data_IF_664904213866
#
_entry.id   IF_664904213866
#
_cell.length_a   1.000
_cell.length_b   1.000
_cell.length_c   1.000
_cell.angle_alpha   90.00
_cell.angle_beta   90.00
_cell.angle_gamma   90.00
#
_symmetry.space_group_name_H-M   'P 1'
#
loop_
_entity.id
_entity.type
_entity.pdbx_description
1 polymer ?
#
# COMPACT_ATOMS: atom_id res chain seq x y z
N UNK A 1 -0.15 -64.86 6.22
CA UNK A 1 -0.04 -64.48 4.59
C UNK A 1 0.55 -62.78 4.84
N UNK A 2 0.40 -62.07 5.76
CA UNK A 2 0.96 -60.97 5.56
C UNK A 2 2.91 -61.10 5.84
N UNK A 3 3.00 -61.33 6.66
CA UNK A 3 4.31 -61.57 7.09
C UNK A 3 5.44 -62.31 6.02
N UNK A 4 4.98 -63.51 5.29
CA UNK A 4 5.58 -64.12 4.05
C UNK A 4 5.98 -62.90 2.76
N UNK A 5 5.31 -62.23 2.38
CA UNK A 5 5.45 -61.27 1.45
C UNK A 5 6.59 -60.19 2.03
N UNK A 6 6.74 -59.91 2.64
CA UNK A 6 7.69 -59.17 3.32
C UNK A 6 9.64 -59.27 3.32
N UNK A 7 9.34 -60.42 2.79
CA UNK A 7 10.95 -61.18 2.46
C UNK A 7 11.60 -60.92 0.80
N UNK A 8 10.60 -59.96 0.24
CA UNK A 8 11.26 -60.01 -1.07
C UNK A 8 10.94 -58.58 -1.62
N UNK A 9 10.70 -57.54 -0.85
CA UNK A 9 10.77 -56.27 -1.03
C UNK A 9 11.96 -55.41 -0.84
N UNK A 10 12.47 -55.16 -1.88
CA UNK A 10 14.21 -54.39 -2.18
C UNK A 10 14.26 -53.28 -1.21
N UNK A 11 13.05 -52.12 -1.13
CA UNK A 11 13.10 -51.38 -0.48
C UNK A 11 11.86 -51.30 0.24
N UNK A 12 12.17 -51.14 1.39
CA UNK A 12 10.41 -51.27 2.78
C UNK A 12 10.93 -49.85 3.22
N UNK A 13 9.40 -49.49 3.37
CA UNK A 13 9.41 -48.20 3.26
C UNK A 13 8.46 -48.15 5.17
N UNK A 14 9.21 -47.27 5.72
CA UNK A 14 8.98 -47.31 7.33
C UNK A 14 8.97 -45.47 7.50
N UNK A 15 7.84 -44.92 8.06
CA UNK A 15 7.63 -43.84 7.99
C UNK A 15 7.72 -43.64 9.77
N UNK A 16 8.57 -42.36 10.19
CA UNK A 16 8.17 -41.97 11.48
C UNK A 16 6.82 -41.50 11.85
N UNK A 17 6.46 -40.64 12.90
CA UNK A 17 4.98 -40.21 13.09
C UNK A 17 4.94 -38.83 12.80
N UNK A 18 6.35 -38.06 12.70
CA UNK A 18 6.00 -36.64 12.30
C UNK A 18 6.07 -36.89 10.71
N UNK A 19 6.59 -37.63 10.26
CA UNK A 19 6.70 -37.50 8.67
C UNK A 19 5.19 -38.08 7.99
N UNK A 20 5.08 -39.18 9.04
CA UNK A 20 3.59 -39.53 8.40
C UNK A 20 2.06 -38.08 9.30
N UNK A 21 2.33 -37.64 10.00
CA UNK A 21 1.65 -36.45 9.94
C UNK A 21 2.16 -35.34 9.18
N UNK A 22 3.00 -34.93 8.80
CA UNK A 22 3.79 -34.57 7.52
C UNK A 22 2.66 -34.76 5.83
N UNK A 23 2.74 -36.01 5.80
CA UNK A 23 2.11 -36.73 4.62
C UNK A 23 0.35 -36.68 4.68
N UNK A 24 -0.13 -36.90 6.07
CA UNK A 24 -1.57 -36.78 5.75
C UNK A 24 -2.12 -35.28 6.51
N UNK A 25 -0.99 -34.09 7.25
CA UNK A 25 -1.66 -32.69 6.72
C UNK A 25 -1.11 -32.17 4.95
N UNK A 26 -0.35 -32.53 4.67
CA UNK A 26 -0.53 -32.28 2.95
C UNK A 26 -1.54 -32.74 2.29
N UNK A 27 -2.16 -34.49 2.73
CA UNK A 27 -3.20 -34.34 1.68
C UNK A 27 -4.46 -33.43 2.05
N UNK A 28 -4.38 -33.48 3.66
CA UNK A 28 -6.03 -32.74 3.39
C UNK A 28 -5.88 -30.87 3.66
N UNK A 29 -4.32 -30.49 3.30
CA UNK A 29 -4.90 -29.01 3.89
C UNK A 29 -3.38 -28.59 2.80
N UNK A 30 -3.64 -27.46 2.14
CA UNK A 30 -2.67 -26.73 0.87
C UNK A 30 -2.64 -27.24 -0.46
N UNK A 31 -2.19 -26.55 -1.51
CA UNK A 31 -2.08 -26.66 -2.71
C UNK A 31 -0.60 -27.61 -3.45
N UNK A 32 -0.46 -29.15 -3.57
CA UNK A 32 0.07 -29.49 -3.90
C UNK A 32 0.35 -30.37 -5.66
N UNK A 33 1.03 -29.98 -5.94
CA UNK A 33 0.94 -31.08 -7.43
C UNK A 33 0.49 -32.98 -7.38
N UNK A 34 -0.50 -33.10 -8.27
CA UNK A 34 -0.70 -33.73 -8.38
C UNK A 34 -0.07 -35.33 -8.09
N UNK A 35 1.52 -34.80 -8.96
CA UNK A 35 2.58 -36.19 -8.68
C UNK A 35 3.18 -36.17 -7.01
N UNK A 36 2.86 -34.97 -6.32
CA UNK A 36 3.40 -34.96 -5.11
C UNK A 36 2.57 -35.83 -4.03
N UNK A 37 1.14 -35.41 -4.49
CA UNK A 37 0.06 -35.86 -3.68
C UNK A 37 0.43 -37.53 -3.83
N UNK A 38 0.13 -37.96 -4.84
CA UNK A 38 0.32 -39.26 -5.33
C UNK A 38 1.46 -40.09 -4.37
N UNK A 39 2.87 -39.38 -4.71
CA UNK A 39 3.69 -40.12 -4.03
C UNK A 39 3.67 -39.83 -2.14
N UNK A 40 2.73 -39.41 -1.79
CA UNK A 40 2.63 -39.54 -0.52
C UNK A 40 1.59 -40.12 -0.51
N UNK A 41 0.49 -40.56 -0.94
CA UNK A 41 -0.17 -41.56 -0.85
C UNK A 41 0.27 -43.02 -1.00
N UNK A 42 1.16 -42.92 -1.93
CA UNK A 42 2.09 -44.34 -2.19
C UNK A 42 3.01 -44.53 -0.77
N UNK A 43 3.80 -43.34 -0.06
CA UNK A 43 4.11 -43.62 1.06
C UNK A 43 3.07 -43.73 2.34
N UNK A 44 2.12 -43.73 2.14
CA UNK A 44 1.05 -43.83 3.54
C UNK A 44 0.95 -44.97 3.63
N UNK A 45 0.61 -45.53 2.01
CA UNK A 45 -0.42 -47.03 2.21
C UNK A 45 1.06 -48.01 2.24
N UNK A 46 2.23 -47.63 1.64
CA UNK A 46 3.47 -48.70 1.66
C UNK A 46 3.75 -48.72 3.03
N UNK A 47 3.81 -47.90 4.08
CA UNK A 47 4.26 -48.01 5.07
C UNK A 47 3.82 -49.07 6.05
N UNK A 48 5.52 -49.92 6.75
CA UNK A 48 5.15 -51.25 7.45
C UNK A 48 5.31 -50.98 9.03
N UNK A 49 5.40 -49.75 9.08
CA UNK A 49 5.61 -48.97 10.73
C UNK A 49 4.45 -49.24 11.81
N UNK A 50 4.42 -49.79 12.79
CA UNK A 50 3.06 -49.65 13.51
C UNK A 50 1.75 -48.89 13.44
N UNK A 51 2.10 -47.90 12.53
CA UNK A 51 0.60 -47.44 12.27
C UNK A 51 0.64 -47.60 10.41
N UNK A 52 1.17 -48.05 9.81
CA UNK A 52 1.61 -48.18 8.56
C UNK A 52 0.35 -49.02 8.10
N UNK A 53 -0.50 -49.27 6.79
CA UNK A 53 -1.26 -50.14 6.22
C UNK A 53 -0.56 -51.13 5.38
N UNK A 54 1.07 -51.45 5.18
CA UNK A 54 1.67 -52.55 4.92
C UNK A 54 1.45 -52.85 3.75
N UNK A 55 0.29 -52.25 2.94
CA UNK A 55 -0.20 -52.61 1.61
C UNK A 55 0.63 -53.33 0.23
N UNK A 56 0.49 -53.89 -0.20
CA UNK A 56 0.94 -54.87 -1.35
C UNK A 56 1.23 -53.61 -2.50
N UNK A 57 1.90 -53.76 -3.42
CA UNK A 57 2.41 -53.29 -4.35
C UNK A 57 1.19 -53.25 -5.24
N UNK A 58 1.00 -54.72 -5.25
CA UNK A 58 -0.64 -54.47 -6.35
C UNK A 58 -2.02 -53.72 -5.98
N UNK A 59 -2.05 -53.90 -4.52
CA UNK A 59 -2.96 -52.91 -4.00
C UNK A 59 -2.85 -51.72 -4.11
N UNK A 60 -1.59 -50.79 -3.58
CA UNK A 60 -1.40 -49.79 -3.91
C UNK A 60 -1.96 -49.64 -5.21
N UNK A 61 -0.89 -50.52 -6.73
CA UNK A 61 -0.89 -49.81 -7.90
C UNK A 61 -2.99 -49.85 -8.30
N UNK A 62 -3.79 -50.39 -8.13
CA UNK A 62 -5.16 -50.71 -7.96
C UNK A 62 -5.47 -49.03 -7.60
N UNK A 63 -5.28 -49.28 -6.47
CA UNK A 63 -6.42 -48.00 -5.62
C UNK A 63 -5.87 -46.19 -5.48
N UNK A 64 -4.61 -46.27 -6.59
CA UNK A 64 -4.32 -45.33 -6.98
C UNK A 64 -4.20 -44.91 -8.65
N UNK A 65 -4.41 -45.54 -9.01
CA UNK A 65 -4.43 -46.17 -10.63
C UNK A 65 -2.98 -45.58 -10.88
N UNK A 66 -2.23 -46.34 -10.55
CA UNK A 66 -0.70 -45.84 -10.65
C UNK A 66 0.26 -47.06 -11.67
N UNK A 67 1.41 -46.93 -11.44
CA UNK A 67 2.66 -47.78 -12.55
C UNK A 67 3.14 -48.63 -11.36
N UNK A 68 3.49 -49.91 -11.56
CA UNK A 68 5.00 -50.84 -10.83
C UNK A 68 5.98 -49.62 -10.60
N UNK A 69 6.64 -49.27 -11.89
CA UNK A 69 7.60 -48.60 -11.94
C UNK A 69 7.79 -46.57 -10.81
N UNK A 70 6.70 -46.47 -10.78
CA UNK A 70 5.91 -45.10 -9.90
C UNK A 70 6.23 -45.58 -8.20
N UNK A 71 5.73 -47.09 -8.01
CA UNK A 71 5.66 -47.32 -6.89
C UNK A 71 6.89 -47.61 -6.74
N UNK A 72 8.28 -48.76 -7.01
CA UNK A 72 9.08 -48.68 -6.87
C UNK A 72 10.14 -47.84 -6.74
N UNK A 73 9.79 -46.42 -7.46
CA UNK A 73 10.79 -45.25 -7.91
C UNK A 73 10.62 -44.37 -6.40
N UNK A 74 9.05 -44.71 -5.98
CA UNK A 74 9.13 -43.67 -4.56
C UNK A 74 9.69 -44.30 -3.72
N UNK A 75 9.97 -45.52 -3.57
CA UNK A 75 10.18 -46.39 -2.42
C UNK A 75 11.87 -46.13 -2.49
N UNK A 76 12.33 -46.61 -3.47
CA UNK A 76 13.64 -46.85 -3.90
C UNK A 76 14.15 -44.92 -3.13
N UNK A 77 13.72 -44.36 -3.83
CA UNK A 77 13.68 -42.22 -3.46
C UNK A 77 13.68 -42.29 -1.45
N UNK A 78 13.00 -42.77 -1.00
CA UNK A 78 13.02 -42.62 0.17
C UNK A 78 14.40 -43.48 0.98
N UNK A 79 13.85 -44.81 0.72
CA UNK A 79 15.47 -44.92 1.19
C UNK A 79 16.90 -44.68 0.55
N UNK A 80 17.01 -44.11 -0.49
CA UNK A 80 18.26 -43.92 -1.22
C UNK A 80 18.45 -42.24 -0.39
N UNK A 81 17.50 -41.32 -0.52
CA UNK A 81 17.49 -39.68 -1.08
C UNK A 81 16.65 -39.43 0.28
N UNK A 82 16.09 -40.31 0.86
CA UNK A 82 15.39 -39.30 2.32
C UNK A 82 14.02 -38.88 1.72
N UNK A 83 13.25 -38.76 3.37
CA UNK A 83 11.72 -37.93 2.93
C UNK A 83 11.45 -36.73 1.90
N UNK A 84 12.31 -35.79 2.44
CA UNK A 84 12.32 -34.84 1.36
C UNK A 84 12.48 -34.75 -0.07
N UNK A 85 13.48 -35.54 -0.31
CA UNK A 85 13.91 -35.90 -1.54
C UNK A 85 12.52 -36.85 -2.37
N UNK A 86 11.88 -37.28 -1.90
CA UNK A 86 10.67 -38.04 -2.33
C UNK A 86 9.75 -36.90 -2.64
N UNK A 87 9.30 -35.71 -1.52
CA UNK A 87 8.23 -34.54 -2.10
C UNK A 87 9.31 -33.71 -2.91
N UNK A 88 9.80 -33.27 -2.89
CA UNK A 88 10.69 -32.03 -3.71
C UNK A 88 11.59 -32.35 -5.04
N UNK A 89 10.64 -31.82 -6.12
CA UNK A 89 11.52 -31.88 -7.65
C UNK A 89 13.18 -31.52 -7.33
N UNK A 90 13.58 -32.70 -8.19
CA UNK A 90 15.11 -32.83 -8.23
C UNK A 90 15.17 -32.01 -9.47
N UNK A 91 16.65 -30.96 -8.53
CA UNK A 91 17.14 -30.15 -9.98
C UNK A 91 18.02 -31.07 -10.85
N UNK A 92 18.21 -31.17 -11.63
CA UNK A 92 19.33 -31.27 -13.07
C UNK A 92 20.34 -30.22 -12.88
N UNK A 93 21.26 -30.67 -12.95
CA UNK A 93 23.21 -30.10 -12.41
C UNK A 93 23.35 -29.38 -13.85
N UNK A 94 22.46 -30.05 -14.92
CA UNK A 94 22.75 -29.66 -15.99
C UNK A 94 21.07 -29.66 -16.69
N UNK A 95 20.24 -28.77 -16.45
CA UNK A 95 19.37 -28.79 -17.53
C UNK A 95 19.47 -28.46 -19.32
N UNK A 96 18.54 -29.37 -20.18
CA UNK A 96 18.76 -29.34 -21.22
C UNK A 96 18.37 -28.19 -22.02
N UNK A 97 18.09 -26.84 -21.17
CA UNK A 97 18.19 -26.04 -21.91
C UNK A 97 18.63 -24.89 -20.62
N UNK A 98 19.85 -24.43 -21.07
CA UNK A 98 20.18 -23.10 -19.81
C UNK A 98 19.40 -21.71 -19.72
N UNK A 99 19.49 -21.73 -18.58
CA UNK A 99 18.95 -20.41 -17.75
C UNK A 99 19.34 -19.08 -18.72
N UNK A 100 18.48 -18.60 -18.89
CA UNK A 100 19.00 -17.24 -19.94
C UNK A 100 19.54 -16.14 -19.21
N UNK A 101 18.95 -15.73 -17.92
CA UNK A 101 19.76 -15.37 -16.81
C UNK A 101 20.30 -16.45 -15.93
N UNK A 102 21.15 -16.28 -15.03
CA UNK A 102 22.11 -16.78 -14.01
C UNK A 102 22.34 -16.06 -13.17
N UNK A 103 23.32 -16.16 -11.89
CA UNK A 103 23.30 -15.64 -10.75
C UNK A 103 24.12 -13.95 -11.25
N UNK A 104 25.14 -14.11 -12.31
CA UNK A 104 25.53 -13.03 -12.80
C UNK A 104 25.07 -12.22 -13.76
N UNK A 105 24.05 -12.43 -14.39
CA UNK A 105 23.02 -11.62 -15.78
C UNK A 105 22.18 -11.04 -14.64
N UNK A 106 21.08 -11.96 -13.81
CA UNK A 106 20.39 -11.96 -12.77
C UNK A 106 20.93 -10.39 -12.06
N UNK A 107 22.28 -9.99 -11.53
CA UNK A 107 22.74 -9.30 -11.02
C UNK A 107 23.17 -8.04 -11.64
N UNK A 108 23.79 -8.46 -12.93
CA UNK A 108 23.37 -6.90 -14.03
C UNK A 108 22.14 -6.78 -14.49
N UNK A 109 21.11 -7.33 -14.73
CA UNK A 109 19.74 -7.09 -14.73
C UNK A 109 19.19 -6.18 -13.35
N UNK A 110 19.52 -6.44 -12.55
CA UNK A 110 18.73 -5.77 -11.08
C UNK A 110 19.64 -4.39 -11.56
N UNK A 111 21.13 -4.18 -11.18
CA UNK A 111 21.58 -3.20 -11.32
C UNK A 111 21.47 -2.03 -12.25
N UNK A 112 21.05 -2.11 -13.79
CA UNK A 112 20.14 -2.01 -14.79
C UNK A 112 18.80 -1.28 -14.50
N UNK A 113 18.39 -2.30 -13.54
CA UNK A 113 16.95 -2.24 -13.40
C UNK A 113 16.62 -0.60 -12.29
N UNK A 114 18.07 -0.33 -11.39
CA UNK A 114 17.97 0.26 -10.61
C UNK A 114 18.82 1.70 -10.92
N UNK A 115 19.15 1.65 -12.08
CA UNK A 115 20.19 3.01 -12.86
C UNK A 115 18.86 3.76 -13.17
N UNK A 116 19.47 5.01 -13.78
CA UNK A 116 18.80 6.06 -14.41
C UNK A 116 18.56 5.22 -16.05
N UNK A 117 17.14 5.39 -16.45
CA UNK A 117 16.66 5.19 -17.38
C UNK A 117 17.24 6.25 -18.71
N UNK A 118 17.74 5.34 -20.03
CA UNK A 118 18.12 6.22 -20.79
C UNK A 118 17.88 7.73 -21.37
N UNK A 119 18.49 8.62 -21.37
CA UNK A 119 17.90 9.63 -22.33
C UNK A 119 16.35 9.75 -22.81
N UNK A 120 16.25 10.90 -22.91
CA UNK A 120 14.27 10.61 -23.63
C UNK A 120 13.14 9.42 -22.30
N UNK A 121 13.73 8.47 -21.67
CA UNK A 121 12.67 7.92 -21.49
C UNK A 121 12.63 8.67 -19.87
N UNK A 122 11.35 8.20 -19.15
CA UNK A 122 11.20 8.79 -17.79
C UNK A 122 11.44 7.52 -16.59
N UNK A 123 11.39 6.41 -17.06
CA UNK A 123 11.11 5.15 -16.48
C UNK A 123 11.85 4.06 -17.41
N UNK A 124 12.50 2.44 -16.50
CA UNK A 124 12.36 1.58 -17.31
C UNK A 124 11.37 0.80 -17.66
N UNK A 125 11.05 0.26 -18.94
CA UNK A 125 9.69 -0.68 -18.99
C UNK A 125 10.65 -2.05 -19.14
N UNK A 126 9.59 -3.27 -19.01
CA UNK A 126 10.24 -4.31 -19.62
C UNK A 126 10.87 -4.41 -20.96
N UNK A 127 10.29 -3.95 -21.92
CA UNK A 127 10.66 -3.82 -23.55
C UNK A 127 12.14 -3.15 -23.90
N UNK A 128 11.91 -1.73 -23.00
CA UNK A 128 13.49 -0.99 -22.74
C UNK A 128 14.40 -1.88 -21.99
N UNK A 129 14.40 -2.66 -21.06
CA UNK A 129 15.32 -3.74 -20.39
C UNK A 129 15.64 -4.88 -21.25
N UNK A 130 14.87 -5.39 -21.75
CA UNK A 130 15.12 -6.13 -23.19
C UNK A 130 15.83 -6.05 -24.41
N UNK A 131 15.78 -4.42 -24.90
CA UNK A 131 16.30 -4.09 -25.66
C UNK A 131 18.26 -3.51 -24.89
N UNK A 132 18.00 -3.40 -23.62
CA UNK A 132 19.22 -2.85 -23.60
C UNK A 132 19.84 -3.94 -22.39
N UNK A 133 19.59 -4.50 -22.34
CA UNK A 133 20.13 -6.01 -21.70
C UNK A 133 20.84 -6.88 -22.91
N UNK A 134 20.39 -6.71 -24.23
CA UNK A 134 21.24 -7.48 -25.17
C UNK A 134 21.93 -6.17 -26.00
N UNK A 135 21.64 -4.94 -25.96
CA UNK A 135 22.49 -3.93 -26.02
C UNK A 135 23.86 -4.11 -25.09
N UNK A 136 23.63 -4.27 -24.10
CA UNK A 136 24.81 -4.28 -23.20
C UNK A 136 25.58 -5.87 -22.63
N UNK A 137 25.21 -6.41 -24.22
CA UNK A 137 25.68 -7.99 -23.81
C UNK A 137 25.50 -8.88 -22.87
N UNK A 138 24.84 -8.36 -22.28
CA UNK A 138 24.18 -8.88 -21.05
C UNK A 138 23.53 -10.33 -21.35
N UNK A 139 23.12 -10.66 -22.13
CA UNK A 139 22.17 -11.77 -22.66
C UNK A 139 22.18 -11.87 -24.24
N UNK A 140 22.47 -12.80 -24.91
CA UNK A 140 21.74 -12.83 -26.29
C UNK A 140 20.53 -12.48 -26.75
N UNK A 141 19.54 -13.37 -26.11
CA UNK A 141 18.35 -12.73 -26.37
C UNK A 141 17.51 -12.79 -24.89
N UNK A 142 16.22 -12.14 -24.71
CA UNK A 142 15.63 -12.36 -23.45
C UNK A 142 13.99 -11.46 -23.65
N UNK A 143 13.40 -12.46 -23.67
CA UNK A 143 11.93 -11.93 -23.61
C UNK A 143 11.48 -10.72 -22.13
N UNK A 144 10.82 -9.78 -22.76
CA UNK A 144 10.19 -9.06 -21.78
C UNK A 144 9.51 -9.68 -20.24
N UNK A 145 8.98 -10.94 -20.78
CA UNK A 145 8.25 -11.58 -19.70
C UNK A 145 9.53 -12.51 -18.71
N UNK A 146 10.50 -12.56 -19.44
CA UNK A 146 11.72 -13.51 -18.31
C UNK A 146 12.57 -12.45 -18.19
N UNK A 147 12.23 -11.25 -18.36
CA UNK A 147 13.07 -9.91 -17.54
C UNK A 147 11.63 -9.40 -16.33
N UNK A 148 10.52 -9.44 -16.39
CA UNK A 148 9.54 -9.92 -15.59
C UNK A 148 9.83 -10.32 -14.39
N UNK A 149 9.67 -11.53 -14.52
CA UNK A 149 9.84 -12.88 -13.77
C UNK A 149 11.51 -12.44 -13.06
N UNK A 150 12.25 -12.33 -13.68
CA UNK A 150 13.42 -12.01 -12.70
C UNK A 150 13.59 -10.84 -11.53
N UNK A 151 12.66 -10.22 -12.00
CA UNK A 151 12.41 -8.82 -11.06
C UNK A 151 11.42 -9.36 -10.41
N UNK A 152 10.22 -9.67 -10.68
CA UNK A 152 9.41 -10.03 -9.73
C UNK A 152 10.32 -11.53 -8.24
N UNK A 153 11.12 -12.06 -8.80
CA UNK A 153 11.79 -12.46 -8.06
C UNK A 153 13.01 -11.92 -6.96
N UNK A 154 13.48 -10.76 -8.07
CA UNK A 154 13.97 -9.74 -6.61
C UNK A 154 13.18 -8.41 -5.67
N UNK A 155 11.68 -8.94 -6.25
CA UNK A 155 11.07 -7.87 -5.53
C UNK A 155 11.32 -6.27 -6.25
N UNK A 156 11.50 -6.41 -7.61
CA UNK A 156 12.12 -5.02 -8.13
C UNK A 156 10.33 -4.75 -8.95
N UNK A 157 9.98 -3.57 -9.21
CA UNK A 157 8.92 -2.89 -9.81
C UNK A 157 9.76 -1.44 -10.22
N UNK A 158 10.39 -1.73 -11.63
CA UNK A 158 11.32 -0.16 -12.36
C UNK A 158 10.33 0.86 -12.30
N UNK A 159 9.04 0.32 -12.59
CA UNK A 159 7.95 1.37 -13.28
C UNK A 159 6.76 2.06 -12.18
N UNK A 160 6.86 1.66 -10.65
CA UNK A 160 6.58 2.43 -9.86
C UNK A 160 7.83 3.26 -9.30
N UNK A 161 7.52 3.99 -8.70
CA UNK A 161 7.93 5.24 -7.97
C UNK A 161 7.16 5.65 -6.72
N UNK A 162 7.46 5.35 -5.54
CA UNK A 162 7.66 6.25 -4.62
C UNK A 162 7.53 7.38 -4.22
N UNK A 163 7.24 8.61 -3.76
CA UNK A 163 7.12 9.70 -3.32
C UNK A 163 7.38 10.23 -2.01
N UNK A 164 8.15 10.72 -1.20
CA UNK A 164 8.71 11.29 0.12
C UNK A 164 9.43 12.24 0.50
N UNK A 165 8.59 13.02 1.18
CA UNK A 165 8.78 14.54 1.50
C UNK A 165 10.53 14.31 2.96
N UNK A 166 11.50 13.99 2.80
CA UNK A 166 12.53 13.79 3.64
C UNK A 166 13.09 15.83 3.94
N UNK A 167 12.50 16.00 5.28
CA UNK A 167 12.90 17.61 6.06
C UNK A 167 14.87 17.42 5.86
N UNK A 168 14.99 18.34 5.62
CA UNK A 168 16.40 18.87 6.57
C UNK A 168 17.00 17.34 7.35
N UNK A 169 18.24 17.42 7.16
CA UNK A 169 18.77 16.47 8.08
C UNK A 169 19.14 17.40 9.50
N UNK A 170 18.19 16.94 11.02
CA UNK A 170 18.65 17.97 12.13
C UNK A 170 18.16 19.24 12.04
N UNK A 171 16.90 19.55 11.72
CA UNK A 171 16.27 20.66 11.27
C UNK A 171 15.35 20.85 12.78
N UNK A 172 15.69 21.63 14.12
CA UNK A 172 15.13 22.09 14.91
C UNK A 172 13.73 22.54 14.78
N UNK A 173 13.84 23.57 13.99
CA UNK A 173 12.41 24.21 13.34
C UNK A 173 11.31 23.41 13.14
N UNK A 174 11.76 22.08 12.16
CA UNK A 174 10.85 21.05 12.03
C UNK A 174 10.21 20.42 13.14
N UNK A 175 11.56 19.95 14.09
CA UNK A 175 11.07 19.31 15.39
C UNK A 175 10.48 19.58 16.20
N UNK A 176 10.40 21.13 16.54
CA UNK A 176 9.49 22.03 17.04
C UNK A 176 8.34 21.81 17.07
N UNK A 177 8.02 21.96 15.58
CA UNK A 177 6.40 22.42 15.40
C UNK A 177 6.05 20.45 15.32
N UNK A 178 6.93 19.89 15.00
CA UNK A 178 6.34 18.64 14.79
C UNK A 178 5.72 18.11 16.25
N UNK A 179 6.53 18.01 17.20
CA UNK A 179 6.82 17.52 18.55
C UNK A 179 5.45 18.78 19.06
N UNK A 180 4.91 19.85 19.10
CA UNK A 180 3.56 20.49 18.98
C UNK A 180 2.56 19.82 18.52
N UNK A 181 2.32 19.81 16.98
CA UNK A 181 1.43 18.89 16.58
C UNK A 181 1.20 17.82 17.30
N UNK A 182 2.21 16.90 17.32
CA UNK A 182 1.89 15.43 17.99
C UNK A 182 1.19 15.62 19.25
N UNK A 183 1.95 16.78 20.22
CA UNK A 183 1.47 17.03 21.53
C UNK A 183 -0.38 17.34 21.74
N UNK A 184 -0.72 18.35 20.51
CA UNK A 184 -2.27 18.62 20.24
C UNK A 184 -3.36 17.41 20.10
N UNK A 185 -2.43 16.45 19.06
CA UNK A 185 -3.27 15.31 18.70
C UNK A 185 -3.29 14.53 20.51
N UNK A 186 -2.50 14.36 21.62
CA UNK A 186 -2.74 13.65 22.23
C UNK A 186 -3.16 14.08 23.61
N UNK A 187 -3.46 15.12 23.69
CA UNK A 187 -4.29 15.90 24.24
C UNK A 187 -5.62 15.31 24.72
N UNK A 188 -6.36 14.88 25.92
CA UNK A 188 -7.84 14.41 26.07
C UNK A 188 -8.72 15.42 25.38
N UNK A 189 -9.61 14.57 24.57
CA UNK A 189 -10.73 15.08 24.03
C UNK A 189 -11.57 15.86 24.80
N UNK A 190 -11.99 17.26 24.24
CA UNK A 190 -12.92 17.69 25.18
C UNK A 190 -13.90 18.42 24.17
N UNK A 191 -14.95 18.44 23.86
CA UNK A 191 -16.06 19.19 23.41
C UNK A 191 -15.71 20.59 23.20
N UNK A 192 -15.77 21.30 24.25
CA UNK A 192 -15.52 22.55 24.35
C UNK A 192 -14.15 23.45 23.43
N UNK A 193 -13.30 22.40 23.46
CA UNK A 193 -11.91 23.00 22.93
C UNK A 193 -11.44 21.37 21.79
N UNK A 194 -12.62 21.56 20.68
CA UNK A 194 -12.55 20.85 19.56
C UNK A 194 -11.50 20.89 18.88
N UNK A 195 -10.64 19.79 18.76
CA UNK A 195 -9.35 19.78 17.37
C UNK A 195 -9.67 20.10 16.17
N UNK A 196 -9.45 21.18 14.95
CA UNK A 196 -9.62 21.02 13.73
C UNK A 196 -8.96 21.12 13.10
N UNK A 197 -8.63 19.94 11.93
CA UNK A 197 -7.45 20.07 10.92
C UNK A 197 -8.44 20.92 9.40
N UNK A 198 -7.40 21.90 8.97
CA UNK A 198 -7.60 22.73 7.55
C UNK A 198 -7.17 22.55 7.04
N UNK A 199 -6.98 21.75 5.22
CA UNK A 199 -6.07 21.87 4.38
C UNK A 199 -6.80 22.25 3.04
N UNK A 200 -6.16 22.54 2.06
CA UNK A 200 -6.99 22.94 0.62
C UNK A 200 -6.32 22.06 -1.05
N UNK A 201 -7.64 22.15 -1.23
CA UNK A 201 -7.04 21.49 -2.99
C UNK A 201 -7.87 22.42 -4.28
N UNK A 202 -6.98 22.38 -4.83
CA UNK A 202 -7.57 22.90 -6.08
C UNK A 202 -7.94 21.98 -7.06
N UNK A 203 -9.41 22.16 -7.75
CA UNK A 203 -10.08 21.38 -8.79
C UNK A 203 -9.91 22.37 -9.75
N UNK A 204 -9.50 21.86 -11.36
CA UNK A 204 -10.12 22.09 -12.35
C UNK A 204 -11.33 21.22 -12.57
N UNK A 205 -12.47 22.61 -13.02
CA UNK A 205 -13.94 21.64 -13.31
C UNK A 205 -13.67 21.22 -15.06
N UNK A 206 -14.24 20.37 -15.65
CA UNK A 206 -14.15 20.00 -16.96
C UNK A 206 -15.89 19.27 -17.48
N UNK A 207 -15.80 20.70 -18.16
CA UNK A 207 -17.48 20.22 -18.77
C UNK A 207 -17.16 19.20 -20.40
N UNK A 208 -17.76 18.27 -20.13
CA UNK A 208 -18.34 17.25 -21.33
C UNK A 208 -18.29 18.40 -22.41
N UNK A 209 -18.08 17.76 -23.73
CA UNK A 209 -18.38 18.08 -24.65
C UNK A 209 -19.70 17.75 -25.40
N UNK A 210 -19.69 16.32 -25.49
CA UNK A 210 -20.85 15.28 -25.73
C UNK A 210 -21.29 14.60 -24.24
N UNK A 211 -22.74 14.19 -24.25
CA UNK A 211 -23.38 13.61 -23.40
C UNK A 211 -22.62 11.62 -23.12
N UNK A 212 -22.13 11.30 -22.11
CA UNK A 212 -21.63 10.25 -21.75
C UNK A 212 -22.31 8.91 -21.94
N UNK A 213 -21.78 7.90 -22.68
CA UNK A 213 -23.16 6.69 -22.47
C UNK A 213 -22.92 5.57 -21.90
N UNK A 214 -23.91 5.23 -20.57
CA UNK A 214 -23.73 5.08 -19.48
C UNK A 214 -23.19 3.16 -20.01
N UNK A 215 -22.55 2.58 -19.16
CA UNK A 215 -22.51 1.58 -18.85
C UNK A 215 -23.47 0.40 -19.20
N UNK A 216 -23.31 -0.70 -19.85
CA UNK A 216 -24.21 -1.86 -20.04
C UNK A 216 -23.36 -3.37 -19.74
N UNK A 217 -23.97 -4.23 -19.70
CA UNK A 217 -23.15 -5.92 -19.63
C UNK A 217 -22.25 -5.65 -20.36
N UNK A 218 -21.12 -6.17 -20.91
CA UNK A 218 -20.01 -6.29 -21.75
C UNK A 218 -19.77 -5.11 -22.61
N UNK A 219 -20.54 -3.72 -21.91
CA UNK A 219 -19.78 -2.25 -22.71
C UNK A 219 -19.68 -1.61 -21.27
N UNK A 220 -18.05 -1.14 -21.65
CA UNK A 220 -17.78 -0.31 -20.85
C UNK A 220 -18.22 1.25 -20.92
N UNK A 221 -18.52 1.95 -20.20
CA UNK A 221 -19.09 3.38 -19.85
C UNK A 221 -18.39 3.65 -20.94
N UNK A 222 -18.35 5.02 -21.86
CA UNK A 222 -17.81 5.67 -23.22
C UNK A 222 -17.91 7.13 -22.48
N UNK A 223 -17.23 7.97 -22.00
CA UNK A 223 -17.06 9.34 -22.51
C UNK A 223 -16.02 9.72 -23.28
N UNK A 224 -16.21 10.95 -24.01
CA UNK A 224 -15.58 11.52 -25.10
C UNK A 224 -14.17 12.18 -24.27
N UNK A 225 -13.36 12.25 -25.26
CA UNK A 225 -11.66 12.38 -25.16
C UNK A 225 -11.83 14.01 -24.88
N UNK A 226 -12.65 14.12 -25.96
CA UNK A 226 -12.59 15.92 -25.78
C UNK A 226 -13.05 16.78 -24.43
N UNK A 227 -12.81 17.80 -23.71
CA UNK A 227 -13.62 18.35 -22.82
C UNK A 227 -13.13 19.59 -23.18
N UNK A 228 -13.70 20.92 -22.02
CA UNK A 228 -14.09 22.26 -22.04
C UNK A 228 -13.47 22.63 -20.84
N UNK A 229 -12.55 23.06 -20.84
CA UNK A 229 -12.00 24.02 -19.54
C UNK A 229 -12.66 24.57 -18.90
N UNK A 230 -13.37 24.21 -17.63
CA UNK A 230 -14.64 25.44 -17.18
C UNK A 230 -13.73 26.32 -15.78
N UNK A 231 -12.91 27.41 -15.69
CA UNK A 231 -12.03 27.48 -14.84
C UNK A 231 -11.65 26.72 -13.75
N UNK A 232 -11.27 27.27 -12.53
CA UNK A 232 -10.43 26.49 -11.35
C UNK A 232 -11.16 27.07 -10.40
N UNK A 233 -11.70 25.85 -9.40
CA UNK A 233 -12.03 25.48 -8.06
C UNK A 233 -10.86 25.43 -6.96
N UNK A 234 -11.10 26.24 -5.96
CA UNK A 234 -10.66 25.64 -4.64
C UNK A 234 -11.61 25.05 -2.96
N UNK A 235 -11.04 24.56 -2.63
CA UNK A 235 -11.72 23.57 -2.09
C UNK A 235 -11.05 23.74 -0.47
N UNK A 236 -11.65 24.13 0.83
CA UNK A 236 -11.39 24.09 1.80
C UNK A 236 -11.78 22.90 2.54
N UNK A 237 -10.88 21.70 2.87
CA UNK A 237 -10.79 20.79 3.75
C UNK A 237 -10.92 21.21 5.20
N UNK A 238 -12.44 20.89 5.88
CA UNK A 238 -11.83 20.88 7.18
C UNK A 238 -12.12 19.70 7.45
N UNK A 239 -11.41 19.12 8.68
CA UNK A 239 -12.02 17.75 9.18
C UNK A 239 -11.77 17.78 11.01
N UNK A 240 -12.87 17.80 11.80
CA UNK A 240 -12.67 17.33 13.10
C UNK A 240 -12.34 15.73 13.67
N UNK A 241 -11.41 15.38 13.79
CA UNK A 241 -11.03 13.97 13.56
C UNK A 241 -11.48 13.21 14.98
N UNK A 242 -12.17 13.81 15.83
CA UNK A 242 -12.33 13.31 17.30
C UNK A 242 -14.20 13.50 17.68
N UNK A 243 -14.75 14.00 16.60
CA UNK A 243 -15.93 14.75 16.76
C UNK A 243 -16.81 13.64 15.14
N UNK A 244 -15.85 13.44 14.64
CA UNK A 244 -15.98 12.91 13.41
C UNK A 244 -16.95 13.91 12.59
N UNK A 245 -16.45 15.00 12.24
CA UNK A 245 -17.35 15.79 11.44
C UNK A 245 -16.49 16.46 10.81
N UNK A 246 -16.64 16.65 9.39
CA UNK A 246 -15.86 17.86 8.44
C UNK A 246 -17.12 18.52 7.84
N UNK A 247 -16.78 19.57 6.91
CA UNK A 247 -17.28 19.96 5.65
C UNK A 247 -16.22 20.85 5.23
N UNK A 248 -16.56 20.77 3.63
CA UNK A 248 -16.00 21.34 2.13
C UNK A 248 -16.55 22.42 2.08
N UNK A 249 -15.41 23.47 1.49
CA UNK A 249 -15.87 24.50 1.12
C UNK A 249 -15.42 24.97 -0.31
N UNK A 250 -16.27 25.20 -1.14
CA UNK A 250 -15.56 25.22 -2.65
C UNK A 250 -15.72 26.47 -3.18
N UNK A 251 -14.58 27.49 -3.36
CA UNK A 251 -14.50 28.73 -3.85
C UNK A 251 -14.05 28.77 -4.96
N UNK A 252 -14.33 29.80 -5.72
CA UNK A 252 -13.62 30.13 -6.67
C UNK A 252 -12.26 30.48 -6.90
N UNK A 253 -11.70 31.23 -6.03
CA UNK A 253 -10.48 32.15 -5.49
C UNK A 253 -9.68 31.17 -4.22
N UNK A 254 -8.42 31.13 -4.38
CA UNK A 254 -7.45 30.51 -3.18
C UNK A 254 -6.66 31.95 -2.60
N UNK A 255 -7.63 32.90 -1.66
CA UNK A 255 -7.12 34.18 -1.06
C UNK A 255 -7.56 33.96 -0.02
N UNK A 256 -5.93 34.86 0.98
CA UNK A 256 -6.24 35.25 2.35
C UNK A 256 -8.06 35.25 2.82
N UNK A 257 -8.55 36.06 2.07
CA UNK A 257 -10.06 36.16 2.37
C UNK A 257 -10.96 34.90 2.09
N UNK A 258 -10.51 34.50 1.31
CA UNK A 258 -11.58 32.69 1.28
C UNK A 258 -11.30 32.03 1.92
N UNK A 259 -9.94 32.43 2.85
CA UNK A 259 -9.42 31.32 3.79
C UNK A 259 -10.40 32.26 5.21
N UNK A 260 -10.09 33.53 5.07
CA UNK A 260 -10.92 33.91 6.37
C UNK A 260 -12.34 33.78 6.90
N UNK A 261 -12.80 33.47 5.72
CA UNK A 261 -14.48 32.43 5.66
C UNK A 261 -14.46 31.16 6.05
N UNK A 262 -13.46 30.51 5.62
CA UNK A 262 -13.43 29.20 6.31
C UNK A 262 -13.16 29.33 7.18
N UNK A 263 -12.44 30.42 8.24
CA UNK A 263 -12.25 30.38 9.46
C UNK A 263 -13.63 30.39 10.17
N UNK A 264 -14.17 31.72 10.11
CA UNK A 264 -15.61 32.19 9.92
C UNK A 264 -16.59 30.79 10.07
N UNK A 265 -16.77 29.97 9.41
CA UNK A 265 -17.47 29.01 9.11
C UNK A 265 -17.17 27.88 9.97
N UNK A 266 -16.10 27.73 10.61
CA UNK A 266 -15.90 26.68 11.43
C UNK A 266 -16.27 27.38 12.81
N UNK A 267 -15.85 28.65 13.29
CA UNK A 267 -16.16 29.34 14.19
C UNK A 267 -17.79 29.17 14.65
N UNK A 268 -18.34 29.96 13.92
CA UNK A 268 -19.47 30.32 13.81
C UNK A 268 -20.97 29.30 13.71
N UNK A 269 -20.36 28.12 12.71
CA UNK A 269 -21.23 27.17 11.68
C UNK A 269 -20.31 25.99 12.45
N UNK A 270 -19.76 25.22 12.55
CA UNK A 270 -19.51 23.98 12.74
C UNK A 270 -19.77 23.95 14.39
N UNK A 271 -18.67 24.96 14.91
CA UNK A 271 -18.65 24.83 16.57
C UNK A 271 -18.85 25.90 17.51
N UNK A 272 -20.12 26.07 17.40
CA UNK A 272 -20.51 27.66 17.82
C UNK A 272 -20.46 28.01 19.33
N UNK A 273 -21.29 26.66 19.89
CA UNK A 273 -20.49 25.96 21.18
C UNK A 273 -19.06 26.20 21.86
N UNK A 274 -18.24 25.90 20.88
CA UNK A 274 -17.14 25.76 21.67
C UNK A 274 -16.63 26.25 22.63
N UNK A 275 -15.43 26.46 23.26
CA UNK A 275 -14.69 27.87 23.59
C UNK A 275 -13.75 28.14 23.02
N UNK A 276 -12.79 27.42 22.61
CA UNK A 276 -12.00 27.55 21.80
C UNK A 276 -11.54 26.95 20.60
N UNK A 277 -10.96 26.82 19.07
CA UNK A 277 -11.00 25.77 18.39
C UNK A 277 -9.26 25.86 18.07
N UNK A 278 -9.15 24.22 18.71
CA UNK A 278 -7.71 23.72 17.93
C UNK A 278 -7.33 24.04 17.05
N UNK A 279 -7.01 24.94 15.98
CA UNK A 279 -6.42 24.87 14.93
C UNK A 279 -5.40 23.91 14.01
N UNK A 280 -4.92 23.56 13.38
CA UNK A 280 -4.16 22.41 12.85
C UNK A 280 -4.27 22.88 11.40
N UNK A 281 -3.18 23.20 10.84
CA UNK A 281 -3.08 23.77 9.48
C UNK A 281 -1.50 23.82 8.74
N UNK A 282 -1.26 24.21 7.71
CA UNK A 282 0.05 24.17 7.08
C UNK A 282 0.30 25.38 7.91
N UNK A 283 1.80 25.86 6.91
CA UNK A 283 2.13 27.29 7.29
C UNK A 283 2.46 27.94 5.84
N UNK A 284 1.39 28.02 4.90
CA UNK A 284 1.41 28.90 3.75
C UNK A 284 0.74 30.12 4.65
N UNK A 285 1.53 31.23 3.47
CA UNK A 285 1.31 32.94 3.47
C UNK A 285 0.06 33.53 4.52
N UNK A 286 -1.25 32.63 3.82
CA UNK A 286 -2.43 33.25 4.34
C UNK A 286 -2.74 32.89 5.35
N UNK A 287 -1.74 31.51 5.91
CA UNK A 287 -2.50 30.57 7.16
C UNK A 287 -2.25 31.72 8.40
N UNK A 288 -2.80 33.20 8.68
CA UNK A 288 -2.28 34.03 9.78
C UNK A 288 -3.86 34.50 9.89
N UNK A 289 -3.85 35.03 11.26
CA UNK A 289 -4.58 35.80 12.29
C UNK A 289 -5.01 37.08 11.49
N UNK A 290 -3.82 37.59 10.37
CA UNK A 290 -3.49 38.68 9.84
C UNK A 290 -4.78 39.01 8.36
N UNK A 291 -5.10 37.59 8.21
CA UNK A 291 -5.98 36.96 7.19
C UNK A 291 -7.62 37.22 7.38
N UNK A 292 -7.92 37.59 9.02
CA UNK A 292 -9.17 37.82 9.41
C UNK A 292 -9.43 39.54 9.52
N UNK A 293 -8.09 40.02 9.57
CA UNK A 293 -8.12 41.73 9.52
C UNK A 293 -8.44 42.37 8.30
N UNK A 294 -7.72 41.62 7.36
CA UNK A 294 -7.88 41.58 5.55
C UNK A 294 -9.58 41.25 5.54
N UNK A 295 -9.80 40.27 5.76
CA UNK A 295 -11.88 39.83 5.11
C UNK A 295 -12.63 40.92 6.28
N UNK A 296 -12.11 40.79 7.61
CA UNK A 296 -13.56 41.96 8.55
C UNK A 296 -13.11 42.68 9.55
N UNK A 297 -14.27 43.44 9.55
CA UNK A 297 -13.61 44.36 10.67
C UNK A 297 -12.73 44.31 12.19
N UNK A 298 -12.40 45.13 12.41
CA UNK A 298 -11.94 44.52 13.46
C UNK A 298 -11.69 44.03 14.80
N UNK A 299 -13.25 44.31 14.88
CA UNK A 299 -14.07 43.38 16.53
C UNK A 299 -14.37 42.49 16.12
N UNK A 300 -14.69 42.11 14.99
CA UNK A 300 -14.97 40.76 14.06
C UNK A 300 -13.59 39.98 14.39
N UNK A 301 -13.13 40.29 13.64
CA UNK A 301 -11.26 39.44 13.41
C UNK A 301 -10.28 39.43 14.58
N UNK A 302 -10.97 40.33 15.93
CA UNK A 302 -10.51 40.17 17.00
C UNK A 302 -10.99 38.78 17.44
N UNK A 303 -12.63 38.40 17.75
CA UNK A 303 -13.30 38.13 18.26
C UNK A 303 -12.90 36.46 17.64
N UNK A 304 -12.88 36.56 16.30
CA UNK A 304 -12.20 34.99 15.74
C UNK A 304 -10.67 34.63 15.87
N UNK A 305 -10.30 35.93 15.59
CA UNK A 305 -8.77 35.44 16.26
C UNK A 305 -8.19 34.48 17.63
N UNK A 306 -9.13 35.07 18.75
CA UNK A 306 -9.51 34.72 19.90
C UNK A 306 -9.92 33.86 20.26
N UNK A 307 -10.80 33.14 18.81
CA UNK A 307 -11.71 31.85 19.04
C UNK A 307 -10.78 30.80 18.89
N UNK A 308 -9.70 30.76 18.08
CA UNK A 308 -9.01 29.69 17.99
C UNK A 308 -7.26 29.50 18.28
N UNK A 309 -6.85 28.40 18.52
CA UNK A 309 -5.87 27.84 19.06
C UNK A 309 -5.06 27.49 17.99
N UNK A 310 -4.18 28.46 17.79
CA UNK A 310 -3.34 27.87 15.76
C UNK A 310 -1.50 27.24 16.30
N UNK A 311 -1.59 26.13 15.21
CA UNK A 311 -1.00 25.30 15.31
C UNK A 311 -0.81 24.91 14.15
N UNK A 312 0.99 25.36 13.77
CA UNK A 312 1.19 24.89 12.21
C UNK A 312 2.04 23.82 12.26
N UNK A 313 1.48 22.86 10.79
CA UNK A 313 2.71 21.85 10.60
C UNK A 313 4.31 22.16 10.02
N UNK A 314 4.98 21.79 10.17
CA UNK A 314 6.15 22.23 9.73
C UNK A 314 6.62 21.79 7.89
N UNK A 315 7.57 22.97 7.51
CA UNK A 315 7.19 22.81 6.10
C UNK A 315 8.25 21.53 5.85
N UNK A 316 8.12 20.60 4.93
CA UNK A 316 8.13 19.14 4.55
C UNK A 316 7.50 18.42 5.52
N UNK A 317 6.23 18.41 6.00
CA UNK A 317 5.64 17.77 7.11
C UNK A 317 4.27 17.62 6.82
N UNK A 318 3.39 17.92 5.97
CA UNK A 318 2.19 17.80 4.96
C UNK A 318 1.41 16.65 5.78
N UNK A 319 2.21 15.17 5.46
CA UNK A 319 1.92 14.44 6.88
C UNK A 319 0.87 14.44 7.56
N UNK A 320 1.25 15.39 8.64
CA UNK A 320 1.06 15.51 10.16
C UNK A 320 -0.80 16.38 10.29
N UNK A 321 -0.93 16.27 8.91
CA UNK A 321 -2.42 17.44 8.89
C UNK A 321 -2.94 16.34 8.23
N UNK A 322 -4.47 15.61 9.33
CA UNK A 322 -5.71 14.86 8.95
C UNK A 322 -6.33 15.27 8.07
N UNK A 323 -6.16 16.76 8.04
CA UNK A 323 -6.99 17.43 6.91
C UNK A 323 -6.90 16.78 4.93
N UNK A 324 -5.35 16.41 5.20
CA UNK A 324 -4.81 16.58 3.95
C UNK A 324 -5.06 14.93 3.43
N UNK A 325 -5.41 13.79 4.30
CA UNK A 325 -5.73 12.74 4.57
C UNK A 325 -7.32 12.55 3.72
N UNK A 326 -8.61 13.27 4.64
CA UNK A 326 -9.26 13.09 4.34
C UNK A 326 -9.75 14.22 2.59
N UNK A 327 -8.88 14.64 2.51
CA UNK A 327 -8.86 15.42 1.11
C UNK A 327 -8.16 14.42 0.35
N UNK A 328 -7.55 13.28 -0.10
CA UNK A 328 -7.02 12.45 -0.39
C UNK A 328 -8.62 11.25 -0.63
N UNK A 329 -9.09 11.09 0.34
CA UNK A 329 -10.49 10.67 0.45
C UNK A 329 -11.66 11.31 -0.67
N UNK A 330 -11.56 12.63 -0.05
CA UNK A 330 -12.63 13.17 -1.24
C UNK A 330 -12.16 13.13 -2.96
N UNK A 331 -10.87 13.25 -3.16
CA UNK A 331 -10.18 13.08 -4.05
C UNK A 331 -10.72 12.20 -5.23
N UNK A 332 -10.11 10.68 -3.96
CA UNK A 332 -10.65 9.10 -4.80
C UNK A 332 -12.35 9.04 -5.19
N UNK A 333 -12.77 9.29 -4.18
CA UNK A 333 -14.57 9.20 -4.05
C UNK A 333 -15.10 9.90 -4.63
N UNK A 334 -14.31 11.24 -4.94
CA UNK A 334 -16.06 12.61 -5.47
C UNK A 334 -14.88 13.03 -6.34
N UNK A 335 -14.19 13.17 -6.63
CA UNK A 335 -13.29 14.35 -7.56
C UNK A 335 -12.72 13.65 -8.67
N UNK A 336 -12.65 12.24 -8.86
CA UNK A 336 -11.60 11.03 -9.32
C UNK A 336 -12.86 11.34 -10.76
N UNK A 337 -13.58 12.39 -11.39
CA UNK A 337 -14.28 12.48 -12.55
C UNK A 337 -14.48 13.55 -12.90
N UNK A 338 -15.02 13.78 -13.97
CA UNK A 338 -15.29 14.89 -14.78
C UNK A 338 -16.60 15.63 -14.09
N UNK A 339 -16.64 17.40 -14.07
CA UNK A 339 -17.21 17.98 -13.12
C UNK A 339 -17.81 19.42 -14.15
N UNK A 340 -18.57 19.62 -14.80
CA UNK A 340 -18.80 20.53 -15.30
C UNK A 340 -18.60 21.48 -14.87
N UNK A 341 -18.94 22.72 -13.91
CA UNK A 341 -18.57 23.88 -13.61
C UNK A 341 -18.60 23.80 -11.75
N UNK A 342 -18.17 24.57 -11.52
CA UNK A 342 -17.97 25.17 -9.83
C UNK A 342 -19.93 24.79 -8.98
N UNK A 343 -20.85 25.01 -9.46
CA UNK A 343 -22.06 24.54 -8.94
C UNK A 343 -22.45 23.59 -8.61
N UNK A 344 -22.06 22.79 -9.78
CA UNK A 344 -22.46 20.79 -9.99
C UNK A 344 -21.13 20.70 -8.47
N UNK A 345 -19.63 21.20 -8.84
CA UNK A 345 -18.43 20.75 -7.88
C UNK A 345 -19.57 21.13 -6.10
N UNK A 346 -19.82 22.06 -6.27
CA UNK A 346 -20.57 22.37 -4.94
C UNK A 346 -20.82 21.52 -4.19
N UNK A 347 -22.37 20.85 -5.15
CA UNK A 347 -23.62 19.76 -5.05
C UNK A 347 -22.70 18.72 -4.73
N UNK A 348 -22.02 17.96 -5.19
CA UNK A 348 -21.41 16.69 -5.54
C UNK A 348 -20.34 16.68 -4.21
N UNK A 349 -19.83 17.78 -4.20
CA UNK A 349 -18.81 18.08 -2.60
C UNK A 349 -20.30 18.20 -1.15
N UNK A 350 -20.81 18.99 -1.11
CA UNK A 350 -22.03 19.24 -0.34
C UNK A 350 -22.74 17.90 -0.12
N UNK A 351 -23.02 16.82 -1.11
CA UNK A 351 -23.54 15.26 -0.78
C UNK A 351 -22.55 14.19 -0.15
N UNK A 352 -21.51 14.41 -0.71
CA UNK A 352 -20.39 13.68 -0.17
C UNK A 352 -20.24 13.85 1.43
N UNK A 353 -20.14 15.05 1.71
CA UNK A 353 -19.81 15.19 2.94
C UNK A 353 -21.06 14.87 3.71
N UNK A 354 -22.51 15.04 3.16
CA UNK A 354 -23.34 15.09 3.83
C UNK A 354 -23.49 13.33 4.44
N UNK A 355 -22.85 12.27 3.46
CA UNK A 355 -22.59 11.39 3.54
C UNK A 355 -22.14 10.30 4.47
N UNK A 356 -20.86 11.30 4.68
CA UNK A 356 -19.48 11.35 5.57
C UNK A 356 -19.72 11.35 7.17
N UNK A 357 -20.52 12.14 7.31
CA UNK A 357 -20.89 13.06 8.06
C UNK A 357 -21.73 11.58 8.88
N UNK A 358 -23.07 11.39 7.97
CA UNK A 358 -24.11 10.36 8.62
C UNK A 358 -23.56 8.86 9.30
N UNK A 359 -21.99 8.39 8.66
CA UNK A 359 -20.93 7.61 9.24
C UNK A 359 -20.46 7.59 10.85
N UNK A 360 -20.57 9.09 11.10
CA UNK A 360 -19.89 9.76 11.82
C UNK A 360 -17.82 9.12 12.13
N UNK A 361 -17.39 8.85 10.87
CA UNK A 361 -16.16 8.63 10.97
C UNK A 361 -15.44 9.19 11.92
N UNK A 362 -14.56 8.48 12.53
CA UNK A 362 -13.55 9.68 13.42
C UNK A 362 -12.11 9.10 13.21
N UNK A 363 -11.24 9.90 13.15
CA UNK A 363 -9.94 9.59 12.87
C UNK A 363 -9.29 9.88 14.59
N UNK A 364 -8.31 8.56 14.37
CA UNK A 364 -6.99 8.63 16.17
C UNK A 364 -5.86 9.05 15.59
N UNK A 365 -4.87 9.72 16.00
CA UNK A 365 -3.59 9.34 15.61
C UNK A 365 -3.25 8.67 16.45
N UNK A 366 -2.27 7.98 15.97
CA UNK A 366 -1.79 6.98 16.69
C UNK A 366 -0.10 7.17 17.00
N UNK A 367 0.04 8.07 16.02
CA UNK A 367 2.06 8.12 15.96
C UNK A 367 2.65 9.64 17.65
N UNK A 368 3.13 8.81 18.09
CA UNK A 368 3.60 9.45 19.33
C UNK A 368 5.29 10.50 18.86
N UNK A 369 5.24 11.57 19.74
CA UNK A 369 6.41 12.11 20.15
C UNK A 369 7.72 10.83 20.62
N UNK A 370 7.04 9.97 21.52
CA UNK A 370 8.24 8.80 21.28
C UNK A 370 8.53 8.27 20.59
N UNK A 371 7.78 7.87 19.81
CA UNK A 371 7.49 7.13 18.27
C UNK A 371 8.52 7.94 17.50
N UNK A 372 8.52 9.32 17.24
CA UNK A 372 8.96 10.10 16.71
C UNK A 372 10.18 10.06 16.95
N UNK A 373 11.01 10.49 18.01
CA UNK A 373 12.27 10.12 18.72
C UNK A 373 12.65 8.98 18.30
N UNK A 374 12.62 8.11 18.27
CA UNK A 374 12.90 6.72 17.80
C UNK A 374 13.14 6.68 16.28
N UNK A 375 11.87 6.68 15.86
CA UNK A 375 11.93 6.45 13.81
C UNK A 375 12.60 7.64 13.17
N UNK A 376 12.40 9.28 13.56
CA UNK A 376 12.89 10.20 13.13
C UNK A 376 14.06 10.31 13.62
N UNK A 377 14.89 9.79 14.31
CA UNK A 377 16.15 10.08 15.46
C UNK A 377 17.19 11.10 14.29
N UNK A 378 17.49 11.14 13.23
CA UNK A 378 17.87 11.71 12.04
C UNK A 378 17.49 12.89 11.61
N UNK A 379 16.37 13.17 12.24
CA UNK A 379 15.72 14.89 12.26
C UNK A 379 16.23 15.78 13.20
N UNK A 380 16.71 14.97 14.44
CA UNK A 380 17.05 15.43 15.65
C UNK A 380 18.68 15.86 15.78
N UNK A 381 18.43 17.03 16.08
CA UNK A 381 20.21 17.73 16.51
C UNK A 381 20.83 16.93 16.85
N UNK A 382 21.94 16.32 16.72
CA UNK A 382 23.03 15.89 17.84
C UNK A 382 23.65 16.74 18.03
N UNK A 383 24.13 16.94 19.56
CA UNK A 383 24.87 17.11 20.01
C UNK A 383 26.05 16.59 20.04
N UNK A 384 27.66 17.04 20.00
CA UNK A 384 28.92 16.66 20.47
C UNK A 384 28.98 16.12 21.57
N UNK A 385 29.26 15.30 22.85
CA UNK A 385 29.31 14.88 23.60
C UNK A 385 30.32 15.54 24.08
N UNK A 386 30.20 17.02 24.91
CA UNK A 386 31.66 17.53 25.39
C UNK A 386 32.07 16.95 26.76
N UNK A 387 33.50 16.16 26.19
CA UNK A 387 34.02 15.60 27.20
C UNK A 387 34.98 16.65 28.19
N UNK A 388 34.53 16.81 29.32
CA UNK A 388 34.73 17.96 30.15
C UNK A 388 36.12 17.45 30.81
#
# INVERSE_FOLDING_TARGET
MAQEEIGGKKYVVRLSAEERTQLESMLNKGKHSAKTLVKARILLKADVSEAGEGMSDGEIIEQLETSVSMVYRVRKQLVEEGFDAVLTRKQHSRPAVPRIFDGEKEAKLVALSCSAPPEGYARWTLRLLERKVVELAIVDTASDRTIGRVLKKHLLQPHRKEQWVIPPHADAAFVAAMEDVLEVYRRPHDPLLPVVCLDEATKQPMKETRAPMPMQPGQPQRVDYEYERNGTASIFMIFAPLEGKRDAIVTERHTAIDYAHALEHIADVMFPQATKIVLVQDNLNTHKSASLYQAFAPEKARRLTERFEWHHTPKHGSWLDMAESELSVLSSQCLARRTRDTESLRAEVAAWVADRNTHEAKADWQFTTADARIKLKSLYPTFPVQNG
#
